data_IF_071370804325
#
_entry.id   IF_071370804325
#
_cell.length_a   1.000
_cell.length_b   1.000
_cell.length_c   1.000
_cell.angle_alpha   90.00
_cell.angle_beta   90.00
_cell.angle_gamma   90.00
#
_symmetry.space_group_name_H-M   'P 1'
#
loop_
_entity.id
_entity.type
_entity.pdbx_description
1 polymer ?
#
# COMPACT_ATOMS: atom_id res chain seq x y z
N UNK A 1 21.72 30.94 -48.78
CA UNK A 1 21.08 30.83 -47.30
C UNK A 1 19.57 31.54 -48.11
N UNK A 2 18.51 31.54 -47.51
CA UNK A 2 18.13 32.31 -46.04
C UNK A 2 17.39 31.40 -44.95
N UNK A 3 17.50 31.42 -43.77
CA UNK A 3 17.24 31.02 -42.91
C UNK A 3 16.04 32.24 -42.42
N UNK A 4 14.68 31.56 -42.52
CA UNK A 4 13.56 32.34 -42.13
C UNK A 4 13.61 32.96 -40.95
N UNK A 5 13.42 34.36 -40.31
CA UNK A 5 13.15 34.49 -38.58
C UNK A 5 12.51 33.12 -37.90
N UNK A 6 11.48 32.91 -38.74
CA UNK A 6 10.21 32.10 -38.16
C UNK A 6 10.90 30.79 -37.82
N UNK A 7 11.67 29.77 -38.54
CA UNK A 7 12.50 28.75 -37.71
C UNK A 7 13.02 28.83 -37.18
N UNK A 8 13.82 30.11 -36.56
CA UNK A 8 14.64 30.16 -35.21
C UNK A 8 13.98 30.47 -34.08
N UNK A 9 12.90 31.20 -34.62
CA UNK A 9 11.92 31.24 -32.98
C UNK A 9 11.04 30.26 -32.61
N UNK A 10 11.21 29.15 -33.37
CA UNK A 10 10.54 27.84 -32.60
C UNK A 10 11.24 27.02 -32.36
N UNK A 11 12.64 26.73 -32.82
CA UNK A 11 13.66 26.09 -32.59
C UNK A 11 14.08 26.38 -31.33
N UNK A 12 14.37 27.62 -30.62
CA UNK A 12 14.33 28.83 -29.43
C UNK A 12 13.20 28.24 -28.41
N UNK A 13 12.24 28.29 -28.63
CA UNK A 13 10.78 27.98 -27.86
C UNK A 13 10.79 26.73 -27.31
N UNK A 14 11.09 25.71 -28.27
CA UNK A 14 11.21 24.30 -28.28
C UNK A 14 12.34 23.96 -27.14
N UNK A 15 14.04 24.93 -26.98
CA UNK A 15 15.07 24.16 -26.27
C UNK A 15 14.74 25.12 -24.71
N UNK A 16 13.66 26.07 -24.61
CA UNK A 16 13.02 26.88 -23.63
C UNK A 16 12.35 26.03 -22.94
N UNK A 17 11.15 25.22 -23.71
CA UNK A 17 10.46 24.33 -23.19
C UNK A 17 11.05 23.06 -22.80
N UNK A 18 11.94 22.31 -23.62
CA UNK A 18 12.41 21.28 -22.86
C UNK A 18 13.60 21.71 -21.88
N UNK A 19 14.04 22.41 -21.33
CA UNK A 19 14.83 23.09 -20.47
C UNK A 19 13.72 23.27 -19.14
N UNK A 20 12.83 23.98 -19.64
CA UNK A 20 11.92 24.22 -17.98
C UNK A 20 11.33 22.63 -18.00
N UNK A 21 10.77 21.81 -18.68
CA UNK A 21 10.41 20.28 -18.51
C UNK A 21 11.31 19.91 -17.53
N UNK A 22 12.53 19.45 -18.20
CA UNK A 22 13.24 19.11 -17.09
C UNK A 22 13.90 19.64 -15.67
N UNK A 23 13.52 20.62 -15.65
CA UNK A 23 13.72 21.26 -14.07
C UNK A 23 12.60 20.97 -13.38
N UNK A 24 11.42 21.45 -13.74
CA UNK A 24 10.14 21.00 -13.26
C UNK A 24 10.37 19.29 -12.98
N UNK A 25 10.30 19.26 -13.85
CA UNK A 25 10.18 17.48 -13.56
C UNK A 25 11.16 16.75 -12.40
N UNK A 26 12.30 17.64 -12.28
CA UNK A 26 13.64 17.11 -11.72
C UNK A 26 13.02 17.35 -10.16
N UNK A 27 12.18 18.49 -9.98
CA UNK A 27 11.90 19.35 -8.66
C UNK A 27 10.45 18.10 -8.05
N UNK A 28 9.61 18.24 -8.52
CA UNK A 28 8.57 17.78 -8.70
C UNK A 28 8.98 16.12 -8.25
N UNK A 29 7.85 15.37 -7.20
CA UNK A 29 8.07 14.04 -7.00
C UNK A 29 7.52 13.48 -7.66
N UNK A 30 7.84 12.43 -8.58
CA UNK A 30 7.21 11.28 -9.63
C UNK A 30 5.64 10.93 -9.36
N UNK A 31 5.66 10.94 -7.94
CA UNK A 31 3.62 10.18 -7.92
C UNK A 31 3.22 12.15 -8.09
N UNK A 32 3.65 13.11 -8.31
CA UNK A 32 3.18 14.06 -8.48
C UNK A 32 3.06 14.63 -10.14
N UNK A 33 3.95 13.86 -10.52
CA UNK A 33 3.92 14.19 -11.94
C UNK A 33 2.71 13.31 -12.84
N UNK A 34 2.41 11.98 -12.11
CA UNK A 34 1.62 10.90 -12.51
C UNK A 34 0.03 11.40 -12.26
N UNK A 35 0.00 12.26 -11.10
CA UNK A 35 -1.56 12.18 -10.32
C UNK A 35 -2.08 13.63 -10.57
N UNK A 36 -0.69 14.65 -10.67
CA UNK A 36 -1.05 16.08 -11.05
C UNK A 36 -0.72 16.60 -12.16
N UNK A 37 -1.13 15.94 -13.28
CA UNK A 37 -1.04 16.51 -14.47
C UNK A 37 -1.32 17.65 -14.89
N UNK A 38 -2.68 18.06 -14.42
CA UNK A 38 -3.09 19.03 -14.70
C UNK A 38 -2.52 21.02 -13.91
N UNK A 39 -1.89 20.14 -13.04
CA UNK A 39 -1.23 21.42 -11.96
C UNK A 39 0.45 21.59 -12.78
N UNK A 40 0.93 20.55 -13.16
CA UNK A 40 2.43 20.48 -14.12
C UNK A 40 2.21 21.19 -15.42
N UNK A 41 0.71 20.87 -15.76
CA UNK A 41 0.63 21.92 -17.51
C UNK A 41 0.53 23.35 -17.18
N UNK A 42 -0.59 23.52 -16.40
CA UNK A 42 -0.46 25.09 -15.50
C UNK A 42 1.01 25.47 -15.68
N UNK A 43 1.94 25.29 -14.47
CA UNK A 43 3.38 25.41 -14.59
C UNK A 43 3.95 25.92 -15.63
N UNK A 44 4.23 24.93 -16.19
CA UNK A 44 4.70 24.35 -17.55
C UNK A 44 4.46 25.66 -18.43
N UNK A 45 3.07 25.80 -18.35
CA UNK A 45 2.45 26.71 -19.63
C UNK A 45 3.11 28.28 -19.25
N UNK A 46 2.99 28.56 -17.70
CA UNK A 46 3.46 29.98 -16.92
C UNK A 46 4.35 30.29 -17.46
N UNK A 47 5.52 28.98 -17.34
CA UNK A 47 7.11 29.63 -17.47
C UNK A 47 6.72 29.89 -18.45
N UNK A 48 6.84 28.74 -19.87
CA UNK A 48 7.05 28.80 -21.12
C UNK A 48 6.46 30.35 -21.50
N UNK A 49 4.92 30.65 -20.75
CA UNK A 49 4.65 31.75 -22.40
C UNK A 49 5.33 33.00 -21.17
N UNK A 50 5.95 33.23 -20.60
CA UNK A 50 6.82 34.42 -19.67
C UNK A 50 8.07 34.26 -20.31
N UNK A 51 9.03 33.22 -20.48
CA UNK A 51 9.84 33.32 -21.64
C UNK A 51 10.25 33.40 -23.06
N UNK A 52 8.64 32.95 -23.59
CA UNK A 52 8.51 33.14 -24.92
C UNK A 52 8.36 35.25 -25.46
N UNK A 53 7.54 35.62 -23.93
CA UNK A 53 6.85 36.97 -24.26
C UNK A 53 7.55 37.91 -24.63
N UNK A 54 9.32 38.32 -24.89
CA UNK A 54 10.29 38.96 -25.83
C UNK A 54 9.96 38.72 -26.80
N UNK A 55 9.75 37.41 -27.91
CA UNK A 55 9.80 37.18 -29.00
C UNK A 55 8.31 37.82 -29.31
N UNK A 56 7.62 37.83 -28.60
CA UNK A 56 6.55 37.99 -29.35
C UNK A 56 5.44 36.80 -29.48
N UNK A 57 4.95 35.27 -28.97
CA UNK A 57 4.63 34.18 -29.25
C UNK A 57 3.75 34.21 -28.07
N UNK A 58 2.82 34.08 -27.66
CA UNK A 58 1.90 33.92 -26.87
C UNK A 58 1.68 32.08 -27.01
N UNK A 59 1.63 31.50 -25.80
CA UNK A 59 1.55 30.23 -25.63
C UNK A 59 -0.22 29.78 -24.97
N UNK A 60 -0.35 29.26 -25.87
CA UNK A 60 -1.77 29.35 -25.45
C UNK A 60 -2.65 27.72 -24.93
N UNK A 61 -1.26 26.81 -24.77
CA UNK A 61 -1.00 25.51 -24.14
C UNK A 61 -0.25 24.69 -24.46
N UNK A 62 -0.03 23.85 -22.99
CA UNK A 62 1.32 22.78 -23.74
C UNK A 62 0.89 21.68 -22.91
N UNK A 63 0.62 21.04 -23.70
CA UNK A 63 0.57 19.51 -23.50
C UNK A 63 1.86 18.25 -23.00
N UNK A 64 1.69 17.76 -21.63
CA UNK A 64 2.80 16.57 -21.69
C UNK A 64 2.46 15.73 -22.48
N UNK A 65 3.28 15.27 -23.33
CA UNK A 65 2.92 14.10 -24.29
C UNK A 65 3.55 12.59 -23.24
N UNK A 66 4.48 12.37 -23.92
CA UNK A 66 5.49 11.05 -23.31
C UNK A 66 6.35 11.45 -22.73
N UNK A 67 6.72 11.51 -21.73
CA UNK A 67 7.77 11.06 -20.68
C UNK A 67 8.93 10.23 -20.94
N UNK A 68 9.85 10.26 -21.53
CA UNK A 68 10.70 9.25 -21.55
C UNK A 68 11.66 9.14 -20.41
N UNK A 69 11.15 7.68 -19.19
CA UNK A 69 11.61 8.33 -18.02
C UNK A 69 13.13 7.14 -18.32
N UNK A 70 14.27 7.79 -17.43
CA UNK A 70 15.20 6.95 -17.89
C UNK A 70 15.17 5.54 -16.66
N UNK A 71 15.56 4.67 -17.97
CA UNK A 71 15.61 3.27 -16.80
C UNK A 71 16.05 2.91 -15.60
N UNK A 72 17.24 4.00 -15.22
CA UNK A 72 17.90 3.99 -13.43
C UNK A 72 16.79 3.75 -12.93
N UNK A 73 16.51 5.53 -12.97
CA UNK A 73 15.28 6.46 -12.31
C UNK A 73 13.68 5.12 -11.82
N UNK A 74 13.25 5.06 -13.08
CA UNK A 74 12.58 3.66 -12.95
C UNK A 74 12.54 2.20 -12.36
N UNK A 75 13.65 1.94 -12.01
CA UNK A 75 14.29 1.02 -10.66
C UNK A 75 14.40 1.89 -9.93
N UNK A 76 15.13 2.60 -9.58
CA UNK A 76 15.16 3.47 -8.69
C UNK A 76 13.43 3.62 -7.79
N UNK A 77 12.41 3.92 -8.54
CA UNK A 77 11.33 4.26 -7.75
C UNK A 77 10.57 2.72 -7.65
N UNK A 78 10.87 2.14 -8.59
CA UNK A 78 10.05 0.60 -8.19
C UNK A 78 10.55 -0.01 -7.02
N UNK A 79 11.88 0.08 -6.47
CA UNK A 79 12.57 -0.09 -5.17
C UNK A 79 12.25 0.38 -3.74
N UNK A 80 11.84 1.88 -4.12
CA UNK A 80 11.48 2.53 -3.14
C UNK A 80 9.84 2.67 -3.01
N UNK A 81 9.26 2.17 -4.33
CA UNK A 81 7.79 1.84 -3.70
C UNK A 81 7.81 0.54 -3.39
N UNK A 82 8.33 -0.42 -3.68
CA UNK A 82 8.35 -1.61 -2.75
C UNK A 82 8.76 -1.82 -1.71
N UNK A 83 9.60 -1.16 -1.15
CA UNK A 83 10.24 -0.86 0.32
C UNK A 83 9.40 -0.11 0.81
N UNK A 84 8.50 0.80 0.77
CA UNK A 84 7.32 1.65 1.44
C UNK A 84 5.92 0.48 1.41
N UNK A 85 5.82 -0.09 0.46
CA UNK A 85 4.35 -1.06 0.22
C UNK A 85 4.82 -2.10 1.31
N UNK A 86 6.46 -2.85 1.32
CA UNK A 86 6.62 -3.74 2.86
C UNK A 86 6.58 -3.33 4.09
N UNK A 87 7.04 -1.55 4.00
CA UNK A 87 6.64 -0.89 5.13
C UNK A 87 5.51 -0.75 5.89
N UNK A 88 4.55 -0.83 4.38
CA UNK A 88 2.88 -0.23 5.22
C UNK A 88 2.53 -1.72 5.20
N UNK A 89 2.48 -2.76 4.77
CA UNK A 89 2.37 -4.16 4.98
C UNK A 89 2.50 -4.63 6.48
N UNK A 90 3.96 -4.26 6.88
CA UNK A 90 4.66 -4.66 8.55
C UNK A 90 3.14 -3.99 9.28
N UNK A 91 3.32 -2.94 9.06
CA UNK A 91 2.45 -1.90 9.80
C UNK A 91 1.25 -2.27 9.94
N UNK A 92 0.15 -2.49 8.86
CA UNK A 92 -0.92 -2.92 8.39
C UNK A 92 -1.19 -4.48 9.42
N UNK A 93 -0.44 -5.47 9.11
CA UNK A 93 -0.06 -6.54 9.90
C UNK A 93 -0.01 -6.43 11.71
N UNK A 94 1.05 -5.81 11.65
CA UNK A 94 1.46 -5.62 13.08
C UNK A 94 -0.27 -5.17 14.29
N UNK A 95 -0.42 -4.01 13.32
CA UNK A 95 -2.12 -3.48 13.97
C UNK A 95 -3.40 -4.51 14.19
N UNK A 96 -2.99 -4.98 12.72
CA UNK A 96 -4.40 -6.04 12.95
C UNK A 96 -4.09 -7.34 13.91
N UNK A 97 -2.84 -7.92 14.23
CA UNK A 97 -2.59 -8.59 15.26
C UNK A 97 -2.92 -8.01 16.68
N UNK A 98 -2.88 -6.88 16.90
CA UNK A 98 -2.55 -6.38 18.24
C UNK A 98 -4.22 -6.03 18.47
N UNK A 99 -5.10 -5.48 17.40
CA UNK A 99 -5.91 -5.60 17.70
C UNK A 99 -6.85 -7.08 17.83
N UNK A 100 -6.72 -8.24 16.99
CA UNK A 100 -7.09 -9.55 17.52
C UNK A 100 -6.65 -9.60 18.90
N UNK A 101 -5.45 -9.76 19.45
CA UNK A 101 -4.50 -9.88 20.32
C UNK A 101 -6.06 -9.38 21.65
N UNK A 102 -6.20 -7.94 21.33
CA UNK A 102 -7.02 -7.37 22.33
C UNK A 102 -8.41 -7.86 22.54
N UNK A 103 -9.24 -7.99 21.06
CA UNK A 103 -10.22 -8.97 20.93
C UNK A 103 -10.32 -10.09 21.99
N UNK A 104 -9.41 -11.18 21.85
CA UNK A 104 -9.18 -11.99 22.37
C UNK A 104 -8.80 -12.03 24.14
N UNK A 105 -8.33 -11.58 24.45
CA UNK A 105 -8.04 -11.08 25.89
C UNK A 105 -9.36 -10.51 26.24
N UNK A 106 -10.23 -9.07 25.90
CA UNK A 106 -11.48 -9.03 26.08
C UNK A 106 -12.42 -10.48 26.25
N UNK A 107 -12.43 -11.33 25.33
CA UNK A 107 -13.17 -12.58 24.97
C UNK A 107 -12.94 -13.51 26.72
N UNK A 108 -11.61 -13.56 26.17
CA UNK A 108 -11.16 -14.43 27.79
C UNK A 108 -11.66 -13.69 29.06
N UNK A 109 -11.66 -12.49 29.25
CA UNK A 109 -12.38 -12.17 30.44
C UNK A 109 -13.63 -12.14 30.41
N UNK A 110 -14.48 -12.37 29.46
CA UNK A 110 -15.85 -12.13 29.26
C UNK A 110 -16.21 -13.75 29.68
N UNK A 111 -15.86 -14.97 29.18
CA UNK A 111 -15.29 -16.42 29.67
C UNK A 111 -15.22 -16.74 30.79
N UNK A 112 -13.98 -15.99 31.41
CA UNK A 112 -13.56 -16.52 33.11
C UNK A 112 -15.11 -15.66 33.78
N UNK A 113 -15.89 -14.92 33.40
CA UNK A 113 -16.68 -14.20 34.26
C UNK A 113 -17.73 -15.06 33.74
N UNK A 114 -18.03 -15.85 33.57
CA UNK A 114 -19.28 -16.59 32.97
C UNK A 114 -18.92 -18.57 32.66
N UNK A 115 -18.60 -19.49 33.44
CA UNK A 115 -18.15 -20.48 33.56
C UNK A 115 -19.37 -21.35 32.26
N UNK A 116 -20.38 -20.79 32.56
CA UNK A 116 -21.41 -21.08 31.54
C UNK A 116 -21.07 -20.74 29.59
N UNK A 117 -20.31 -20.29 29.61
CA UNK A 117 -19.72 -19.75 28.72
C UNK A 117 -18.66 -20.87 27.36
N UNK A 118 -17.42 -21.35 28.46
CA UNK A 118 -16.85 -22.60 28.02
C UNK A 118 -17.63 -23.77 27.58
N UNK A 119 -18.47 -23.87 28.53
CA UNK A 119 -19.09 -25.08 27.99
C UNK A 119 -20.26 -24.99 26.53
N UNK A 120 -20.13 -23.94 26.47
CA UNK A 120 -21.24 -23.43 25.18
C UNK A 120 -19.84 -23.60 24.20
N UNK A 121 -18.68 -22.97 24.34
CA UNK A 121 -18.00 -22.93 22.89
C UNK A 121 -17.38 -24.36 23.34
N UNK A 122 -17.37 -25.15 24.22
CA UNK A 122 -17.37 -26.60 23.62
C UNK A 122 -18.27 -27.52 22.75
N UNK A 123 -19.26 -27.11 23.25
CA UNK A 123 -20.41 -27.48 22.38
C UNK A 123 -20.11 -27.18 21.15
N UNK A 124 -19.79 -25.80 20.81
CA UNK A 124 -19.36 -25.24 19.48
C UNK A 124 -18.44 -26.08 18.76
N UNK A 125 -17.13 -25.99 19.40
CA UNK A 125 -16.49 -26.96 18.97
C UNK A 125 -16.90 -28.29 18.89
N UNK A 126 -16.88 -28.94 19.24
CA UNK A 126 -17.78 -30.45 19.08
C UNK A 126 -18.82 -30.69 17.74
N UNK A 127 -19.45 -29.62 17.20
CA UNK A 127 -20.54 -29.15 16.08
C UNK A 127 -19.58 -29.17 15.04
N UNK A 128 -18.49 -28.65 15.41
CA UNK A 128 -17.61 -27.88 14.44
C UNK A 128 -16.67 -29.34 13.91
N UNK A 129 -16.27 -29.95 14.92
CA UNK A 129 -15.58 -31.11 14.69
C UNK A 129 -16.54 -32.68 13.50
N UNK A 130 -17.50 -32.53 13.90
CA UNK A 130 -18.72 -33.29 13.40
C UNK A 130 -18.79 -32.50 12.16
N UNK A 131 -18.81 -31.81 11.79
CA UNK A 131 -19.16 -31.00 10.47
C UNK A 131 -17.83 -31.22 9.61
N UNK A 132 -16.50 -31.18 10.02
CA UNK A 132 -15.01 -31.40 9.21
C UNK A 132 -14.64 -32.95 9.44
N UNK A 133 -15.52 -33.84 8.18
CA UNK A 133 -15.47 -34.84 8.01
C UNK A 133 -14.30 -35.36 7.53
N UNK A 134 -13.33 -35.97 8.62
CA UNK A 134 -11.57 -36.14 9.36
C UNK A 134 -11.42 -37.13 9.93
N UNK A 135 -11.06 -38.68 9.71
CA UNK A 135 -11.68 -39.64 10.80
C UNK A 135 -10.43 -40.03 11.70
N UNK A 136 -10.01 -39.05 12.45
CA UNK A 136 -9.06 -39.61 13.27
C UNK A 136 -9.55 -38.80 14.61
N UNK A 137 -10.30 -39.07 15.36
CA UNK A 137 -10.73 -38.40 16.47
C UNK A 137 -9.54 -38.86 17.48
N UNK A 138 -8.38 -36.90 17.95
CA UNK A 138 -8.32 -37.53 19.04
C UNK A 138 -9.42 -36.55 20.18
N UNK A 139 -9.48 -37.00 21.01
CA UNK A 139 -10.40 -36.80 22.50
C UNK A 139 -9.64 -35.84 23.13
N UNK A 140 -9.24 -34.79 23.65
CA UNK A 140 -9.02 -34.08 24.83
C UNK A 140 -9.36 -34.68 25.96
N UNK A 141 -9.63 -35.66 26.45
CA UNK A 141 -10.31 -35.50 27.82
C UNK A 141 -9.22 -35.19 29.31
N UNK A 142 -10.02 -34.24 29.56
CA UNK A 142 -9.29 -33.76 30.98
C UNK A 142 -8.89 -34.42 31.64
N UNK A 143 -8.09 -34.43 32.45
CA UNK A 143 -7.35 -35.22 33.27
C UNK A 143 -8.18 -35.33 34.61
N UNK A 144 -8.68 -34.47 34.78
CA UNK A 144 -9.36 -34.30 36.05
C UNK A 144 -10.97 -35.57 36.19
N UNK A 145 -11.06 -35.87 34.88
CA UNK A 145 -12.14 -36.74 34.75
C UNK A 145 -11.96 -38.15 35.11
N UNK A 146 -10.58 -38.36 34.45
CA UNK A 146 -9.72 -40.02 34.71
C UNK A 146 -9.10 -39.80 36.00
N UNK A 147 -8.79 -38.60 36.60
CA UNK A 147 -8.18 -39.02 37.96
C UNK A 147 -9.15 -40.27 39.07
N UNK A 148 -10.08 -39.98 38.69
CA UNK A 148 -11.31 -41.12 39.83
C UNK A 148 -10.97 -42.87 39.36
N UNK A 149 -11.40 -43.06 37.66
CA UNK A 149 -10.44 -44.20 37.27
C UNK A 149 -8.97 -44.76 37.26
N UNK A 150 -8.40 -43.88 37.27
CA UNK A 150 -6.84 -44.31 37.88
C UNK A 150 -6.33 -44.95 39.05
N UNK A 151 -7.16 -43.76 39.58
CA UNK A 151 -6.89 -44.21 41.58
C UNK A 151 -7.62 -45.75 42.01
N UNK A 152 -8.17 -46.06 40.97
CA UNK A 152 -8.93 -47.49 41.23
C UNK A 152 -8.48 -48.60 40.56
N UNK A 153 -7.52 -48.22 40.24
CA UNK A 153 -6.55 -49.43 39.18
C UNK A 153 -5.12 -49.60 39.48
N UNK A 154 -4.68 -48.78 41.33
CA UNK A 154 -3.39 -48.93 41.75
C UNK A 154 -3.94 -49.62 43.13
N UNK A 155 -3.59 -50.94 43.10
CA UNK A 155 -3.59 -51.65 44.39
C UNK A 155 -2.56 -50.83 45.35
N UNK A 156 -3.29 -50.94 46.55
CA UNK A 156 -2.05 -50.38 48.01
C UNK A 156 -1.16 -50.91 48.07
#
# INVERSE_FOLDING_TARGET
MPWSPFKITSISTSQVAQTTLRSVLGQSQFDDLLSKRDDINAELQQIIDQQTEPWGVKVTAVEVKNVDIPQDMQRAIARRAEAERERRAKIIHAEGEFQAAQKLAEAADVISRNPAALQLRYLQTLVEIVAEKNSTTIFPIPIDTLAPFIKGLLPK
#
